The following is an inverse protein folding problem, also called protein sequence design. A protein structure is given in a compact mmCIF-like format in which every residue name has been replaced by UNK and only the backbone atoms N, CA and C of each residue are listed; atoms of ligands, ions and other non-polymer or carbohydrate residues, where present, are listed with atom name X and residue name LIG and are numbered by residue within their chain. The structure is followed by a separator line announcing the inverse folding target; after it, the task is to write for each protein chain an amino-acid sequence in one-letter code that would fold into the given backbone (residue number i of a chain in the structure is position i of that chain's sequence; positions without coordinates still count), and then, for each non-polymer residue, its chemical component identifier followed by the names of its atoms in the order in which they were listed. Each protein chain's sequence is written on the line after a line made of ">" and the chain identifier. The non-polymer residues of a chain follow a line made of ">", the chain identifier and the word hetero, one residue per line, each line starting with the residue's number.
data_IF_465836648268
#
_entry.id   IF_465836648268
#
_cell.length_a   1.000
_cell.length_b   1.000
_cell.length_c   1.000
_cell.angle_alpha   90.00
_cell.angle_beta   90.00
_cell.angle_gamma   90.00
#
_symmetry.space_group_name_H-M   'P 1'
#
loop_
_entity.id
_entity.type
_entity.pdbx_description
1 polymer ?
#
# COMPACT_ATOMS: atom_id res chain seq x y z
N UNK A 1 11.66 7.46 27.82
CA UNK A 1 12.89 7.36 27.19
C UNK A 1 13.17 6.23 25.91
N UNK A 2 13.89 4.67 26.62
CA UNK A 2 14.37 4.04 25.84
C UNK A 2 12.96 3.04 25.26
N UNK A 3 12.38 2.76 26.18
CA UNK A 3 10.87 2.44 26.07
C UNK A 3 10.52 2.77 25.32
N UNK A 4 10.01 4.21 25.07
CA UNK A 4 8.81 5.05 24.16
C UNK A 4 9.59 4.94 22.87
N UNK A 5 10.81 4.58 22.64
CA UNK A 5 11.43 4.64 21.43
C UNK A 5 11.16 3.67 20.88
N UNK A 6 11.28 2.52 21.51
CA UNK A 6 10.81 0.86 21.03
C UNK A 6 9.43 0.92 20.83
N UNK A 7 8.59 1.44 21.97
CA UNK A 7 7.17 1.62 21.22
C UNK A 7 6.90 2.11 19.72
N UNK A 8 7.83 3.41 19.42
CA UNK A 8 7.00 4.29 18.70
C UNK A 8 7.83 3.34 17.33
N UNK A 9 8.86 2.87 17.26
CA UNK A 9 9.50 1.70 16.07
C UNK A 9 8.72 0.76 15.69
N UNK A 10 8.04 0.37 17.07
CA UNK A 10 7.34 -0.95 16.77
C UNK A 10 5.91 -0.58 16.05
N UNK A 11 5.46 0.71 16.49
CA UNK A 11 4.13 1.60 15.71
C UNK A 11 4.59 1.87 14.57
N UNK A 12 5.55 2.50 14.16
CA UNK A 12 6.20 2.48 12.66
C UNK A 12 6.35 1.18 11.79
N UNK A 13 6.54 0.22 12.76
CA UNK A 13 6.65 -1.29 11.44
C UNK A 13 5.44 -1.77 11.20
N UNK A 14 4.37 -1.48 12.44
CA UNK A 14 2.97 -1.88 11.72
C UNK A 14 2.00 -1.29 11.19
N UNK A 15 2.39 0.11 11.13
CA UNK A 15 1.69 1.02 9.92
C UNK A 15 2.42 1.14 8.63
N UNK A 16 3.49 0.35 8.31
CA UNK A 16 4.28 0.09 7.21
C UNK A 16 3.67 -1.17 6.95
N UNK A 17 3.64 -2.26 7.38
CA UNK A 17 2.99 -3.34 7.54
C UNK A 17 1.19 -3.28 6.87
N UNK A 18 0.74 -2.47 7.48
CA UNK A 18 -0.69 -2.21 7.23
C UNK A 18 -1.02 -1.54 6.24
N UNK A 19 0.00 -0.24 5.49
CA UNK A 19 -0.01 -0.20 3.86
C UNK A 19 0.29 -1.04 3.18
N UNK A 20 1.34 -2.16 3.26
CA UNK A 20 1.48 -2.98 2.48
C UNK A 20 0.32 -3.97 2.18
N UNK A 21 -0.11 -4.30 3.41
CA UNK A 21 -1.59 -5.34 3.27
C UNK A 21 -2.56 -4.52 2.72
N UNK A 22 -2.99 -3.54 2.59
CA UNK A 22 -3.57 -2.23 2.08
C UNK A 22 -3.05 -2.37 1.04
N UNK A 23 -2.14 -2.73 0.41
CA UNK A 23 -1.99 -2.34 -1.11
C UNK A 23 -1.75 -3.87 -1.69
N UNK A 24 -1.42 -4.96 -1.39
CA UNK A 24 -1.71 -6.02 -2.07
C UNK A 24 -3.44 -6.55 -1.80
N UNK A 25 -4.30 -6.11 -0.86
CA UNK A 25 -5.71 -6.02 -0.66
C UNK A 25 -6.28 -5.48 -2.58
N UNK A 26 -5.92 -4.89 -2.54
CA UNK A 26 -6.35 -3.52 -3.84
C UNK A 26 -6.05 -4.51 -4.81
N UNK A 27 -5.03 -5.42 -4.91
CA UNK A 27 -4.31 -6.25 -6.40
C UNK A 27 -5.43 -6.86 -6.67
N UNK A 28 -5.49 -7.70 -5.04
CA UNK A 28 -6.44 -9.09 -5.20
C UNK A 28 -7.84 -8.73 -5.54
N UNK A 29 -8.54 -7.69 -5.45
CA UNK A 29 -9.45 -7.46 -5.53
C UNK A 29 -9.97 -6.72 -7.40
N UNK A 30 -8.92 -5.84 -7.29
CA UNK A 30 -8.49 -5.99 -9.16
C UNK A 30 -8.61 -7.10 -9.88
N UNK A 31 -7.71 -7.93 -9.32
CA UNK A 31 -7.38 -9.15 -10.31
C UNK A 31 -9.04 -10.00 -10.29
N UNK A 32 -9.46 -10.02 -9.06
CA UNK A 32 -10.54 -10.63 -9.08
C UNK A 32 -11.82 -9.83 -9.94
N UNK A 33 -11.97 -8.85 -9.69
CA UNK A 33 -12.45 -7.88 -10.46
C UNK A 33 -12.81 -8.31 -11.89
N UNK A 34 -11.11 -8.54 -12.54
CA UNK A 34 -11.50 -8.50 -14.16
C UNK A 34 -11.49 -9.89 -14.09
N UNK A 35 -11.39 -11.07 -14.02
CA UNK A 35 -11.58 -12.29 -14.07
C UNK A 35 -13.30 -12.22 -14.03
N UNK A 36 -13.66 -12.09 -13.15
CA UNK A 36 -15.38 -12.03 -13.11
C UNK A 36 -15.66 -11.61 -14.65
N UNK A 37 -15.59 -10.52 -15.12
CA UNK A 37 -16.43 -9.44 -15.86
C UNK A 37 -15.47 -10.21 -17.64
N UNK A 38 -14.31 -10.67 -17.41
CA UNK A 38 -13.96 -11.10 -19.02
C UNK A 38 -13.32 -10.21 -19.65
N UNK A 39 -13.55 -8.78 -18.82
CA UNK A 39 -13.14 -7.79 -19.13
C UNK A 39 -12.23 -6.76 -18.39
N UNK A 40 -11.42 -6.29 -18.82
CA UNK A 40 -10.11 -5.28 -17.98
C UNK A 40 -11.77 -4.25 -17.25
N UNK A 41 -10.43 -3.75 -15.95
CA UNK A 41 -11.29 -2.71 -15.10
C UNK A 41 -11.15 -1.68 -15.73
N UNK A 42 -12.82 -0.96 -15.56
CA UNK A 42 -13.08 0.39 -15.88
C UNK A 42 -11.80 1.44 -15.47
N UNK A 43 -11.25 2.27 -16.13
CA UNK A 43 -10.57 3.36 -15.79
C UNK A 43 -10.21 3.99 -14.89
N UNK A 44 -11.72 4.47 -14.33
CA UNK A 44 -12.00 5.23 -13.19
C UNK A 44 -11.63 4.34 -11.84
N UNK A 45 -11.84 2.99 -11.75
CA UNK A 45 -11.59 1.70 -10.66
C UNK A 45 -9.81 1.94 -11.02
N UNK A 46 -9.11 1.78 -11.95
CA UNK A 46 -7.90 1.83 -12.17
C UNK A 46 -7.66 3.27 -11.06
N UNK A 47 -7.89 4.02 -11.26
CA UNK A 47 -7.62 5.81 -10.90
C UNK A 47 -7.51 5.88 -9.68
N UNK A 48 -8.79 5.58 -8.57
CA UNK A 48 -9.87 5.59 -7.64
C UNK A 48 -8.27 4.37 -6.99
N UNK A 49 -7.84 3.44 -7.04
CA UNK A 49 -7.09 2.60 -6.44
C UNK A 49 -5.63 2.68 -6.60
N UNK A 50 -5.27 3.48 -7.59
CA UNK A 50 -3.96 4.32 -7.89
C UNK A 50 -3.94 5.65 -6.92
N UNK A 51 -4.94 5.77 -6.29
CA UNK A 51 -4.72 6.98 -5.24
C UNK A 51 -5.18 6.43 -4.17
N UNK A 52 -5.48 5.53 -4.02
CA UNK A 52 -5.78 4.73 -2.94
C UNK A 52 -4.22 4.05 -2.03
N UNK A 53 -3.67 3.81 -3.23
CA UNK A 53 -2.23 3.18 -2.62
C UNK A 53 -0.67 3.71 -2.73
N UNK A 54 -1.41 4.96 -3.35
CA UNK A 54 -0.44 6.46 -3.21
C UNK A 54 -0.50 6.76 -1.69
N UNK A 55 -1.80 7.08 -1.22
CA UNK A 55 -2.23 7.32 0.40
C UNK A 55 -1.44 6.27 0.98
N UNK A 56 -1.70 5.30 0.65
CA UNK A 56 -1.14 4.06 1.91
C UNK A 56 0.91 4.21 1.84
N UNK A 57 1.01 4.80 0.70
CA UNK A 57 2.77 4.51 0.39
C UNK A 57 3.34 5.98 1.33
N UNK A 58 2.55 6.98 0.98
CA UNK A 58 2.67 8.44 1.83
C UNK A 58 2.61 7.97 3.35
N UNK A 59 1.69 7.67 4.26
CA UNK A 59 1.67 7.30 5.68
C UNK A 59 2.85 6.35 5.70
N UNK A 60 3.24 5.31 4.92
CA UNK A 60 4.12 4.46 5.32
C UNK A 60 5.82 5.24 5.45
N UNK A 61 5.94 6.25 4.54
CA UNK A 61 7.27 6.95 3.96
C UNK A 61 7.29 8.14 5.03
N UNK A 62 6.06 8.55 5.60
CA UNK A 62 6.00 9.17 6.79
C UNK A 62 6.65 8.80 7.77
N UNK A 63 6.39 7.62 8.29
CA UNK A 63 7.19 7.11 9.64
C UNK A 63 8.41 6.32 9.16
N UNK A 64 8.40 6.19 8.04
CA UNK A 64 9.59 4.89 7.74
C UNK A 64 10.39 5.36 6.46
N UNK A 65 11.12 6.61 6.25
CA UNK A 65 11.25 7.18 4.93
C UNK A 65 12.68 6.23 4.47
N UNK A 66 12.80 6.02 2.84
CA UNK A 66 13.95 5.28 2.17
C UNK A 66 13.75 4.08 2.43
N UNK A 67 12.56 3.54 2.36
CA UNK A 67 12.25 2.33 2.00
C UNK A 67 12.00 1.73 0.86
N UNK A 68 12.82 0.26 0.37
CA UNK A 68 12.32 -0.31 -0.78
C UNK A 68 10.80 -0.44 -1.33
N UNK A 69 9.91 -0.17 -0.35
CA UNK A 69 8.63 -0.18 -0.48
C UNK A 69 7.91 0.56 -1.93
N UNK A 70 8.26 1.84 -1.43
CA UNK A 70 7.90 2.27 -2.60
C UNK A 70 8.27 2.44 -3.73
N UNK A 71 9.57 2.02 -4.17
CA UNK A 71 10.58 1.58 -5.30
C UNK A 71 9.51 0.26 -5.71
N UNK A 72 9.74 -0.71 -5.18
CA UNK A 72 9.13 -1.79 -5.20
C UNK A 72 7.49 -1.65 -6.20
N UNK A 73 6.49 -1.22 -5.39
CA UNK A 73 5.61 -0.62 -5.61
C UNK A 73 5.27 0.18 -7.10
N UNK A 74 6.13 1.19 -7.18
CA UNK A 74 6.05 2.05 -8.67
C UNK A 74 6.45 0.98 -10.03
N UNK A 75 7.14 -0.40 -9.45
CA UNK A 75 7.30 -0.96 -10.56
C UNK A 75 6.08 -2.36 -10.95
N UNK A 76 5.35 -2.76 -10.09
CA UNK A 76 4.45 -2.87 -10.44
C UNK A 76 2.94 -2.70 -10.63
N UNK A 77 3.31 -1.13 -11.13
CA UNK A 77 1.94 -0.98 -12.43
C UNK A 77 1.78 -1.14 -13.36
#
# INVERSE_FOLDING_TARGET
>A
MQQDNEIKEMLADLIWLDALIATELIQVTENTSAILRKSPPPESCLAEHKALRSTALAIAEKYRPGTMLARHLGQHQ
#
